data_IF_505530462343
#
_entry.id   IF_505530462343
#
_cell.length_a   1.000
_cell.length_b   1.000
_cell.length_c   1.000
_cell.angle_alpha   90.00
_cell.angle_beta   90.00
_cell.angle_gamma   90.00
#
_symmetry.space_group_name_H-M   'P 1'
#
loop_
_entity.id
_entity.type
_entity.pdbx_description
1 polymer ?
#
# COMPACT_ATOMS: atom_id res chain seq x y z
N UNK A 1 -17.94 -2.78 -16.69
CA UNK A 1 -17.15 -4.06 -17.49
C UNK A 1 -16.61 -4.30 -15.82
N UNK A 2 -16.27 -5.83 -15.64
CA UNK A 2 -15.08 -5.92 -14.70
C UNK A 2 -14.37 -6.16 -15.63
N UNK A 3 -13.09 -5.74 -15.16
CA UNK A 3 -12.13 -6.20 -15.95
C UNK A 3 -11.31 -7.37 -15.82
N UNK A 4 -11.39 -8.38 -16.82
CA UNK A 4 -11.02 -9.87 -16.59
C UNK A 4 -9.17 -9.72 -16.85
N UNK A 5 -8.69 -10.42 -15.95
CA UNK A 5 -7.23 -10.31 -16.34
C UNK A 5 -6.59 -11.04 -17.57
N UNK A 6 -5.64 -10.55 -18.20
CA UNK A 6 -5.24 -11.81 -19.27
C UNK A 6 -4.72 -13.18 -18.43
N UNK A 7 -4.45 -14.62 -19.23
CA UNK A 7 -4.78 -15.83 -18.89
C UNK A 7 -2.69 -15.50 -18.34
N UNK A 8 -1.97 -14.76 -19.00
CA UNK A 8 -0.89 -14.81 -18.93
C UNK A 8 -0.53 -13.57 -17.03
N UNK A 9 -1.73 -13.03 -16.56
CA UNK A 9 -1.44 -12.32 -15.39
C UNK A 9 -1.95 -12.94 -14.35
N UNK A 10 -2.68 -13.91 -14.66
CA UNK A 10 -3.51 -14.73 -14.00
C UNK A 10 -2.63 -16.00 -13.55
N UNK A 11 -2.08 -16.74 -14.72
CA UNK A 11 -0.81 -17.87 -13.98
C UNK A 11 -0.03 -16.87 -13.07
N UNK A 12 0.62 -15.64 -13.62
CA UNK A 12 1.57 -15.36 -12.40
C UNK A 12 1.12 -15.06 -11.30
N UNK A 13 0.37 -14.70 -11.31
CA UNK A 13 -0.97 -13.96 -9.61
C UNK A 13 -0.95 -15.36 -9.00
N UNK A 14 -1.42 -16.96 -9.96
CA UNK A 14 -1.55 -17.87 -9.19
C UNK A 14 -0.23 -18.54 -8.25
N UNK A 15 1.11 -18.61 -9.52
CA UNK A 15 2.20 -18.84 -9.17
C UNK A 15 2.56 -18.24 -7.71
N UNK A 16 2.50 -16.64 -8.06
CA UNK A 16 3.35 -16.06 -6.83
C UNK A 16 2.32 -16.01 -5.34
N UNK A 17 1.03 -16.13 -5.48
CA UNK A 17 0.21 -16.73 -4.51
C UNK A 17 0.71 -17.80 -3.57
N UNK A 18 1.17 -19.38 -4.56
CA UNK A 18 1.77 -20.28 -3.85
C UNK A 18 2.79 -20.00 -3.39
N UNK A 19 3.94 -19.58 -3.90
CA UNK A 19 5.29 -19.00 -3.45
C UNK A 19 5.16 -18.17 -1.76
N UNK A 20 3.89 -17.52 -1.40
CA UNK A 20 3.91 -16.49 -0.29
C UNK A 20 2.73 -17.33 0.72
N UNK A 21 2.18 -18.27 0.04
CA UNK A 21 0.68 -18.95 1.25
C UNK A 21 1.02 -18.75 2.34
N UNK A 22 2.52 -18.98 3.28
CA UNK A 22 2.59 -19.17 4.31
C UNK A 22 2.43 -17.98 5.36
N UNK A 23 2.84 -16.94 4.71
CA UNK A 23 2.65 -15.34 5.30
C UNK A 23 1.55 -14.60 4.70
N UNK A 24 0.65 -14.75 3.61
CA UNK A 24 -0.53 -14.64 3.27
C UNK A 24 -1.53 -14.11 3.82
N UNK A 25 -2.54 -13.21 4.17
CA UNK A 25 -3.51 -13.34 5.21
C UNK A 25 -4.97 -12.88 3.79
N UNK A 26 -6.13 -13.28 4.49
CA UNK A 26 -7.44 -12.81 4.00
C UNK A 26 -7.63 -11.44 3.56
N UNK A 27 -7.32 -10.55 4.44
CA UNK A 27 -6.86 -9.05 4.02
C UNK A 27 -6.04 -9.02 2.37
N UNK A 28 -5.29 -9.48 2.25
CA UNK A 28 -4.00 -9.46 1.17
C UNK A 28 -4.21 -9.86 0.24
N UNK A 29 -5.37 -11.60 0.29
CA UNK A 29 -4.73 -12.59 -0.34
C UNK A 29 -6.58 -12.10 -1.78
N UNK A 30 -6.08 -11.55 -2.54
CA UNK A 30 -7.15 -10.81 -3.56
C UNK A 30 -6.07 -10.32 -4.79
N UNK A 31 -6.54 -11.03 -6.04
CA UNK A 31 -5.35 -11.21 -7.55
C UNK A 31 -5.05 -9.51 -7.27
N UNK A 32 -5.67 -8.45 -7.20
CA UNK A 32 -4.84 -7.04 -6.93
C UNK A 32 -4.07 -6.92 -6.46
N UNK A 33 -4.43 -6.93 -4.91
CA UNK A 33 -2.70 -6.76 -4.22
C UNK A 33 -1.80 -7.61 -4.91
N UNK A 34 -1.42 -9.10 -5.62
CA UNK A 34 -0.63 -9.88 -6.07
C UNK A 34 0.32 -9.28 -7.43
N UNK A 35 -0.88 -8.83 -8.03
CA UNK A 35 -0.36 -7.54 -9.06
C UNK A 35 0.00 -6.37 -9.04
N UNK A 36 0.11 -5.72 -8.23
CA UNK A 36 0.32 -4.39 -7.46
C UNK A 36 1.85 -4.72 -7.73
N UNK A 37 2.08 -5.98 -6.83
CA UNK A 37 3.99 -6.54 -6.68
C UNK A 37 4.59 -6.99 -8.04
N UNK A 38 3.61 -7.63 -9.14
CA UNK A 38 4.26 -7.86 -10.17
C UNK A 38 4.80 -6.88 -11.03
N UNK A 39 3.38 -5.68 -11.21
CA UNK A 39 3.61 -4.76 -11.82
C UNK A 39 4.59 -3.70 -11.71
N UNK A 40 5.05 -3.88 -10.23
CA UNK A 40 5.90 -2.30 -9.13
C UNK A 40 7.50 -2.88 -9.58
N UNK A 41 7.81 -4.45 -9.74
CA UNK A 41 9.10 -5.03 -9.89
C UNK A 41 8.76 -5.59 -11.24
N UNK A 42 8.61 -4.71 -12.57
CA UNK A 42 8.65 -5.25 -14.00
C UNK A 42 9.84 -5.71 -13.95
N UNK A 43 10.61 -6.82 -14.82
CA UNK A 43 11.85 -7.04 -14.93
C UNK A 43 12.37 -8.06 -13.66
N UNK A 44 11.68 -8.08 -12.97
CA UNK A 44 12.26 -9.00 -11.80
C UNK A 44 11.83 -10.37 -12.08
N UNK A 45 12.48 -11.33 -11.19
CA UNK A 45 12.38 -13.29 -11.10
C UNK A 45 10.99 -13.02 -10.35
N UNK A 46 10.24 -14.36 -10.67
CA UNK A 46 9.04 -13.95 -9.42
C UNK A 46 9.54 -14.24 -8.09
N UNK A 47 10.67 -15.38 -8.07
CA UNK A 47 11.23 -15.91 -6.73
C UNK A 47 11.90 -14.61 -6.02
N UNK A 48 12.35 -13.03 -6.59
CA UNK A 48 12.71 -12.06 -6.32
C UNK A 48 11.52 -11.16 -5.79
N UNK A 49 10.45 -11.43 -6.41
CA UNK A 49 9.09 -10.65 -6.16
C UNK A 49 8.39 -11.09 -5.14
N UNK A 50 8.52 -12.52 -4.93
CA UNK A 50 8.09 -13.72 -3.56
C UNK A 50 8.82 -13.27 -2.44
N UNK A 51 10.14 -13.10 -2.38
CA UNK A 51 10.92 -12.72 -1.91
C UNK A 51 11.06 -11.27 -0.95
N UNK A 52 10.54 -10.75 -1.44
CA UNK A 52 10.28 -8.70 -1.16
C UNK A 52 8.98 -9.04 -0.48
N UNK A 53 7.83 -9.62 -1.26
CA UNK A 53 6.20 -9.69 -0.35
C UNK A 53 6.50 -10.36 0.22
N UNK A 54 7.11 -11.51 0.83
CA UNK A 54 7.24 -12.37 1.90
C UNK A 54 7.46 -11.49 3.16
N UNK A 55 8.92 -10.72 2.90
CA UNK A 55 9.24 -9.70 3.50
C UNK A 55 7.89 -8.46 4.27
N UNK A 56 7.76 -7.95 2.95
CA UNK A 56 6.21 -7.00 3.09
C UNK A 56 5.22 -7.64 4.15
N UNK A 57 4.64 -9.03 3.37
CA UNK A 57 3.58 -9.73 4.73
C UNK A 57 3.91 -10.29 5.97
N UNK A 58 5.47 -10.43 6.29
CA UNK A 58 6.12 -10.45 7.89
C UNK A 58 5.72 -9.15 8.34
N UNK A 59 6.47 -8.14 7.79
CA UNK A 59 6.30 -6.94 8.47
C UNK A 59 5.20 -6.00 8.81
N UNK A 60 3.99 -6.54 7.89
CA UNK A 60 2.64 -6.34 8.18
C UNK A 60 1.93 -7.15 8.84
N UNK A 61 2.34 -8.31 9.54
CA UNK A 61 1.90 -9.11 10.59
C UNK A 61 2.72 -9.11 11.79
N UNK A 62 3.79 -7.70 11.84
CA UNK A 62 4.66 -7.87 13.01
C UNK A 62 3.77 -7.36 14.16
N UNK A 63 4.21 -6.84 15.37
CA UNK A 63 3.20 -6.24 16.66
C UNK A 63 3.02 -4.55 16.02
N UNK A 64 3.36 -4.31 14.89
CA UNK A 64 2.54 -3.26 14.10
C UNK A 64 1.12 -3.53 13.62
N UNK A 65 0.66 -4.87 13.39
CA UNK A 65 -0.67 -6.11 12.98
C UNK A 65 -1.40 -4.56 11.81
N UNK A 66 -0.87 -4.87 10.56
CA UNK A 66 -1.17 -3.45 9.95
C UNK A 66 -2.89 -3.79 9.52
N UNK A 67 -3.26 -5.39 9.31
CA UNK A 67 -4.14 -5.17 8.57
C UNK A 67 -5.38 -4.79 9.76
N UNK A 68 -5.26 -4.77 10.81
CA UNK A 68 -6.21 -4.47 12.11
C UNK A 68 -5.85 -2.65 12.38
N UNK A 69 -4.90 -2.08 12.07
CA UNK A 69 -4.30 -0.94 12.37
C UNK A 69 -5.46 0.12 12.68
N UNK A 70 -5.77 0.13 11.23
CA UNK A 70 -6.97 1.14 10.80
C UNK A 70 -8.44 1.21 11.87
N UNK A 71 -8.45 -0.08 12.38
CA UNK A 71 -9.40 -0.43 13.18
C UNK A 71 -9.19 -0.01 14.67
N UNK A 72 -8.26 0.74 14.91
CA UNK A 72 -7.94 1.15 16.48
C UNK A 72 -8.13 2.66 16.68
N UNK A 73 -8.18 3.52 17.89
CA UNK A 73 -8.86 4.55 17.70
C UNK A 73 -7.36 5.41 18.10
N UNK A 74 -7.26 6.10 16.94
CA UNK A 74 -6.47 7.14 16.67
C UNK A 74 -5.38 8.25 17.83
N UNK A 75 -5.02 7.44 19.07
CA UNK A 75 -4.24 7.84 20.21
C UNK A 75 -3.75 7.75 20.47
N UNK A 76 -2.36 7.56 19.51
CA UNK A 76 -0.84 7.90 19.81
C UNK A 76 -0.39 9.57 19.90
N UNK A 77 -0.01 9.22 20.91
CA UNK A 77 0.55 11.04 21.18
C UNK A 77 1.40 11.99 19.68
N UNK A 78 2.06 11.08 18.78
CA UNK A 78 2.27 11.53 17.64
C UNK A 78 0.92 12.66 16.97
N UNK A 79 -0.46 12.51 16.97
CA UNK A 79 -1.22 12.85 16.08
C UNK A 79 -1.64 14.22 17.35
N UNK A 80 -1.35 15.02 18.32
CA UNK A 80 -1.48 15.64 18.74
C UNK A 80 -0.24 16.80 17.91
N UNK A 81 0.83 16.03 17.45
CA UNK A 81 1.97 17.09 16.44
C UNK A 81 1.71 16.53 15.47
N UNK A 82 0.79 15.90 14.51
CA UNK A 82 0.41 15.69 13.34
C UNK A 82 -1.31 15.45 13.53
N UNK A 83 -1.87 16.81 13.26
CA UNK A 83 -2.91 16.75 13.44
C UNK A 83 -4.21 16.07 12.58
N UNK A 84 -3.69 16.08 11.32
CA UNK A 84 -4.40 15.28 10.30
C UNK A 84 -4.26 15.35 8.78
N UNK A 85 -3.51 14.61 7.71
CA UNK A 85 -3.73 14.36 6.48
C UNK A 85 -5.16 14.79 6.24
N UNK A 86 -5.74 15.58 5.45
CA UNK A 86 -6.88 15.63 4.47
C UNK A 86 -6.99 14.44 3.77
N UNK A 87 -7.82 13.39 3.52
CA UNK A 87 -8.13 12.27 2.70
C UNK A 87 -9.63 12.59 1.86
N UNK A 88 -9.70 12.43 1.09
CA UNK A 88 -11.25 12.91 0.19
C UNK A 88 -11.01 11.93 -0.96
N UNK A 89 -11.92 12.02 -1.90
CA UNK A 89 -12.68 11.66 -3.38
C UNK A 89 -12.09 12.79 -4.32
N UNK A 90 -10.91 12.62 -5.14
CA UNK A 90 -10.35 13.44 -6.22
C UNK A 90 -11.30 14.42 -6.76
N UNK A 91 -12.37 13.82 -7.45
CA UNK A 91 -13.50 14.63 -7.98
C UNK A 91 -12.97 14.94 -9.37
N UNK A 92 -12.19 14.60 -10.10
CA UNK A 92 -11.49 14.90 -11.00
C UNK A 92 -10.67 13.50 -11.91
N UNK A 93 -10.28 12.70 -11.01
CA UNK A 93 -9.67 11.33 -11.21
C UNK A 93 -10.50 10.21 -10.94
N UNK A 94 -11.22 9.31 -11.71
CA UNK A 94 -12.34 8.30 -11.03
C UNK A 94 -11.32 7.42 -10.42
N UNK A 95 -11.99 7.13 -9.19
CA UNK A 95 -11.79 5.80 -7.81
C UNK A 95 -10.53 6.80 -7.50
N UNK A 96 -9.93 7.68 -7.92
CA UNK A 96 -8.84 8.74 -7.26
C UNK A 96 -9.26 9.03 -5.84
N UNK A 97 -8.15 9.03 -4.89
CA UNK A 97 -7.89 9.14 -3.82
C UNK A 97 -7.05 10.64 -3.61
N UNK A 98 -7.66 11.95 -2.76
CA UNK A 98 -6.66 12.96 -2.86
C UNK A 98 -6.15 12.61 -1.32
N UNK A 99 -4.85 12.59 -1.18
CA UNK A 99 -4.02 13.04 0.51
C UNK A 99 -3.83 14.03 0.50
N UNK A 100 -3.66 15.57 1.47
CA UNK A 100 -3.51 16.37 1.17
C UNK A 100 -2.69 16.17 2.88
N UNK A 101 -1.26 16.05 2.61
CA UNK A 101 -0.56 16.43 4.01
C UNK A 101 0.22 17.56 3.84
N UNK A 102 -0.12 18.59 5.21
CA UNK A 102 0.38 19.73 5.24
C UNK A 102 1.62 19.99 5.59
N UNK A 103 2.93 20.16 5.08
CA UNK A 103 4.41 20.29 5.33
C UNK A 103 4.64 21.41 6.54
N UNK A 104 3.78 22.44 6.78
CA UNK A 104 3.63 23.85 7.48
C UNK A 104 3.13 23.21 8.91
N UNK A 105 3.93 23.42 9.80
CA UNK A 105 3.57 22.58 11.48
C UNK A 105 4.21 22.10 12.12
N UNK A 106 5.09 21.28 11.74
CA UNK A 106 6.00 20.41 12.25
C UNK A 106 6.97 21.19 12.44
N UNK A 107 7.78 21.22 13.93
CA UNK A 107 8.32 22.03 14.30
C UNK A 107 9.58 21.38 14.03
N UNK A 108 10.04 21.25 12.86
CA UNK A 108 11.18 20.88 11.88
C UNK A 108 11.51 21.93 10.97
N UNK A 109 11.80 23.26 11.42
CA UNK A 109 12.34 24.03 11.02
C UNK A 109 13.49 23.68 9.89
N UNK A 110 13.57 23.87 8.76
CA UNK A 110 14.22 23.80 7.87
C UNK A 110 13.38 24.08 6.72
N UNK A 111 13.54 25.30 6.12
CA UNK A 111 13.21 25.98 4.92
C UNK A 111 12.22 24.93 3.99
N UNK A 112 11.34 25.29 3.99
CA UNK A 112 9.65 24.92 3.37
C UNK A 112 10.33 24.41 1.99
N UNK A 113 9.66 24.01 1.22
CA UNK A 113 9.09 23.58 -0.09
C UNK A 113 7.97 22.63 0.02
N UNK A 114 6.56 22.58 -0.19
CA UNK A 114 5.47 21.61 -0.52
C UNK A 114 5.72 20.85 -1.41
N UNK A 115 5.39 19.90 -1.22
CA UNK A 115 5.65 18.75 -2.24
C UNK A 115 4.30 17.97 -2.37
N UNK A 116 3.40 18.06 -3.75
CA UNK A 116 2.22 17.35 -3.93
C UNK A 116 2.73 15.85 -4.83
N UNK A 117 2.57 15.16 -3.46
CA UNK A 117 2.61 13.45 -4.64
C UNK A 117 1.28 12.91 -4.97
N UNK A 118 1.32 12.97 -6.19
CA UNK A 118 0.15 12.35 -6.89
C UNK A 118 0.76 10.77 -6.98
N UNK A 119 0.04 10.02 -6.50
CA UNK A 119 -0.06 8.82 -7.18
C UNK A 119 -0.52 8.38 -8.66
N UNK A 120 0.10 8.01 -9.39
CA UNK A 120 -0.53 7.54 -10.96
C UNK A 120 -0.54 6.16 -11.02
#
# INVERSE_FOLDING_TARGET
MKASLSVEDQERVDKLRQLVQQNLTDYYDTDFNLLRWLQGYEGATLEEVAAKLNNHLKARRSLWNLDEFLKQPRNHPVHYHWMYGITGQSGVVDNGIVNFEPVSGSYFSSNGRSFLFCFR
#
